data_IF_281762162494
#
_entry.id   IF_281762162494
#
_cell.length_a   1.000
_cell.length_b   1.000
_cell.length_c   1.000
_cell.angle_alpha   90.00
_cell.angle_beta   90.00
_cell.angle_gamma   90.00
#
_symmetry.space_group_name_H-M   'P 1'
#
loop_
_entity.id
_entity.type
_entity.pdbx_description
1 polymer ?
#
# COMPACT_ATOMS: atom_id res chain seq x y z
N UNK A 1 22.77 -22.87 -27.79
CA UNK A 1 22.20 -23.08 -25.97
C UNK A 1 21.39 -21.74 -24.95
N UNK A 2 20.43 -21.39 -25.21
CA UNK A 2 19.66 -20.46 -24.33
C UNK A 2 19.36 -21.39 -23.27
N UNK A 3 20.10 -21.24 -22.61
CA UNK A 3 20.31 -21.41 -20.83
C UNK A 3 19.50 -20.42 -20.58
N UNK A 4 18.44 -19.94 -20.15
CA UNK A 4 17.03 -19.17 -19.76
C UNK A 4 18.11 -18.47 -18.44
N UNK A 5 18.45 -17.48 -17.59
CA UNK A 5 19.38 -17.03 -16.92
C UNK A 5 18.25 -17.81 -15.54
N UNK A 6 18.66 -18.62 -14.90
CA UNK A 6 18.07 -18.88 -13.71
C UNK A 6 18.22 -17.96 -12.55
N UNK A 7 17.68 -16.88 -12.92
CA UNK A 7 17.55 -15.81 -11.67
C UNK A 7 16.42 -16.65 -11.02
N UNK A 8 17.05 -17.49 -9.85
CA UNK A 8 16.12 -18.41 -8.99
C UNK A 8 16.87 -19.49 -8.30
N UNK A 9 16.56 -20.33 -7.59
CA UNK A 9 16.64 -21.43 -6.64
C UNK A 9 16.40 -21.47 -5.37
N UNK A 10 17.16 -22.38 -4.62
CA UNK A 10 16.94 -22.96 -3.24
C UNK A 10 17.72 -22.60 -2.52
N UNK A 11 18.30 -22.32 -1.00
CA UNK A 11 19.06 -22.33 -0.62
C UNK A 11 18.59 -23.65 0.60
N UNK A 12 19.79 -24.49 0.40
CA UNK A 12 19.48 -26.29 1.18
C UNK A 12 20.77 -26.13 2.36
N UNK A 13 19.89 -26.86 3.53
CA UNK A 13 21.21 -27.31 3.53
C UNK A 13 21.68 -29.04 3.29
N UNK A 14 23.18 -29.45 4.24
CA UNK A 14 23.75 -30.43 4.39
C UNK A 14 22.82 -31.61 3.52
N UNK A 15 21.48 -31.98 3.99
CA UNK A 15 20.45 -32.89 4.35
C UNK A 15 19.36 -32.44 2.69
N UNK A 16 19.49 -31.54 2.37
CA UNK A 16 18.69 -31.23 1.22
C UNK A 16 17.62 -30.09 1.45
N UNK A 17 17.12 -29.87 2.72
CA UNK A 17 15.99 -29.41 3.52
C UNK A 17 16.13 -27.66 2.37
N UNK A 18 14.72 -26.91 2.04
CA UNK A 18 14.83 -25.96 1.77
C UNK A 18 14.72 -24.97 2.87
N UNK A 19 15.40 -23.72 2.81
CA UNK A 19 15.79 -22.64 4.27
C UNK A 19 15.40 -21.48 3.36
N UNK A 20 15.82 -21.38 2.05
CA UNK A 20 15.23 -19.73 1.64
C UNK A 20 15.30 -19.69 0.24
N UNK A 21 14.68 -19.08 -0.20
CA UNK A 21 14.39 -18.91 -1.93
C UNK A 21 15.76 -17.73 -2.00
N UNK A 22 16.57 -17.92 -3.21
CA UNK A 22 17.37 -17.17 -4.22
C UNK A 22 16.89 -16.21 -4.68
N UNK A 23 17.35 -14.93 -3.94
CA UNK A 23 16.31 -13.61 -4.28
C UNK A 23 17.44 -12.63 -4.47
N UNK A 24 17.31 -11.61 -6.02
CA UNK A 24 17.66 -10.52 -6.10
C UNK A 24 17.34 -9.45 -5.71
N UNK A 25 17.90 -8.60 -4.76
CA UNK A 25 17.40 -7.38 -4.70
C UNK A 25 17.94 -5.90 -4.97
N UNK A 26 17.15 -5.22 -5.48
CA UNK A 26 17.57 -3.61 -6.01
C UNK A 26 18.04 -2.68 -4.86
N UNK A 27 19.58 -1.90 -4.49
CA UNK A 27 19.32 -0.62 -3.80
C UNK A 27 19.06 0.64 -4.60
N UNK A 28 17.93 1.25 -4.28
CA UNK A 28 17.53 1.83 -5.13
C UNK A 28 18.07 3.61 -5.55
N UNK A 29 19.25 3.68 -4.36
CA UNK A 29 20.15 4.85 -3.98
C UNK A 29 21.09 4.20 -4.76
N UNK A 30 21.72 3.33 -5.05
CA UNK A 30 22.78 3.44 -5.85
C UNK A 30 23.23 2.75 -7.15
N UNK A 31 21.65 2.04 -7.15
CA UNK A 31 20.99 1.15 -8.30
C UNK A 31 22.09 -0.27 -8.30
N UNK A 32 22.33 -0.59 -7.32
CA UNK A 32 22.87 -1.74 -6.75
C UNK A 32 22.76 -2.98 -6.59
N UNK A 33 22.73 -4.57 -7.26
CA UNK A 33 21.78 -5.81 -7.22
C UNK A 33 23.00 -6.33 -6.49
N UNK A 34 22.29 -6.25 -5.16
CA UNK A 34 23.09 -8.29 -4.17
C UNK A 34 21.89 -8.92 -4.61
N UNK A 35 22.64 -10.11 -3.62
CA UNK A 35 21.55 -11.33 -3.75
C UNK A 35 21.48 -12.11 -2.37
N UNK A 36 20.37 -12.30 -1.92
CA UNK A 36 20.02 -12.93 -0.13
C UNK A 36 19.07 -14.22 -0.46
N UNK A 37 19.08 -14.96 0.28
CA UNK A 37 17.88 -15.46 0.89
C UNK A 37 16.94 -15.09 1.29
N UNK A 38 15.94 -15.19 0.44
CA UNK A 38 14.59 -14.55 1.21
C UNK A 38 14.08 -16.30 2.28
N UNK A 39 14.31 -15.59 3.52
CA UNK A 39 13.64 -16.87 4.08
C UNK A 39 12.87 -17.44 4.26
N UNK A 40 12.53 -18.95 3.88
CA UNK A 40 10.94 -19.70 3.47
C UNK A 40 10.09 -19.38 5.00
N UNK A 41 10.41 -18.77 5.88
CA UNK A 41 8.95 -18.48 6.53
C UNK A 41 8.24 -17.58 6.72
N UNK A 42 8.99 -16.44 5.53
CA UNK A 42 7.72 -15.07 4.68
C UNK A 42 6.55 -16.31 3.65
N UNK A 43 7.08 -16.99 2.74
CA UNK A 43 6.63 -17.72 2.34
C UNK A 43 5.82 -18.82 2.32
N UNK A 44 6.13 -19.60 3.26
CA UNK A 44 5.29 -20.83 3.82
C UNK A 44 3.22 -20.58 3.93
N UNK A 45 3.45 -19.34 4.71
CA UNK A 45 1.47 -18.78 5.26
C UNK A 45 1.01 -18.71 3.92
N UNK A 46 1.82 -18.30 2.39
CA UNK A 46 1.25 -18.49 1.68
C UNK A 46 1.07 -20.28 0.55
N UNK A 47 2.07 -20.76 0.93
CA UNK A 47 2.52 -21.81 0.12
C UNK A 47 0.78 -22.89 0.22
N UNK A 48 0.21 -22.86 1.09
CA UNK A 48 -0.73 -23.95 1.33
C UNK A 48 -1.75 -23.64 0.96
N UNK A 49 -2.46 -22.39 1.01
CA UNK A 49 -3.43 -21.76 0.20
C UNK A 49 -3.28 -22.26 -1.38
N UNK A 50 -2.18 -21.76 -1.75
CA UNK A 50 -2.03 -22.26 -3.60
C UNK A 50 -1.80 -23.23 -3.81
N UNK A 51 -1.28 -24.28 -3.15
CA UNK A 51 -1.42 -25.39 -3.25
C UNK A 51 -2.70 -26.19 -2.88
N UNK A 52 -4.06 -25.44 -2.08
CA UNK A 52 -5.26 -25.94 -2.10
C UNK A 52 -5.92 -25.22 -3.11
N UNK A 53 -5.35 -24.78 -4.26
CA UNK A 53 -5.82 -23.91 -5.26
C UNK A 53 -6.80 -22.58 -4.97
N UNK A 54 -6.55 -22.21 -3.61
CA UNK A 54 -7.20 -21.33 -2.66
C UNK A 54 -6.35 -19.48 -3.13
N UNK A 55 -6.80 -18.64 -3.55
CA UNK A 55 -5.96 -17.11 -3.26
C UNK A 55 -5.50 -16.86 -1.61
N UNK A 56 -4.41 -16.81 -1.33
CA UNK A 56 -3.80 -16.12 -0.40
C UNK A 56 -4.14 -14.81 -0.13
N UNK A 57 -4.97 -14.62 1.04
CA UNK A 57 -5.13 -13.56 1.19
C UNK A 57 -4.21 -13.31 2.89
N UNK A 58 -3.51 -12.00 2.54
CA UNK A 58 -2.79 -11.58 2.86
C UNK A 58 -3.15 -10.44 3.51
N UNK A 59 -2.70 -10.23 5.47
CA UNK A 59 -3.17 -9.08 6.29
C UNK A 59 -2.54 -8.01 6.23
N UNK A 60 -2.60 -7.10 6.60
CA UNK A 60 -1.40 -6.13 7.55
C UNK A 60 -2.00 -5.18 8.76
N UNK A 61 -1.70 -4.39 9.71
CA UNK A 61 -2.09 -3.69 10.72
C UNK A 61 -2.64 -2.74 9.95
N UNK A 62 -1.99 -1.87 9.03
CA UNK A 62 -2.04 -0.40 8.42
C UNK A 62 -1.47 0.19 8.96
N UNK A 63 -0.17 -0.17 9.61
CA UNK A 63 1.08 1.04 10.02
C UNK A 63 2.30 0.63 9.72
N UNK A 64 3.13 1.36 9.85
CA UNK A 64 4.89 1.09 9.52
C UNK A 64 5.02 1.31 11.31
N UNK A 65 6.09 0.40 10.76
CA UNK A 65 6.89 0.47 12.28
C UNK A 65 8.49 0.20 12.55
N UNK A 66 9.05 1.11 13.31
CA UNK A 66 10.67 0.91 13.57
C UNK A 66 10.81 0.74 15.35
N UNK A 67 11.82 -0.32 15.61
CA UNK A 67 12.58 -0.69 16.82
C UNK A 67 13.01 0.71 17.25
N UNK A 68 12.61 0.82 18.74
CA UNK A 68 13.61 1.82 19.64
C UNK A 68 13.76 0.87 20.38
N UNK A 69 15.11 0.96 21.24
CA UNK A 69 15.58 0.14 22.42
C UNK A 69 14.73 1.01 23.73
N UNK A 70 13.51 -0.56 24.54
CA UNK A 70 13.70 -0.49 25.53
C UNK A 70 13.57 0.63 26.70
N UNK A 71 15.24 0.98 26.77
CA UNK A 71 15.60 1.90 27.66
C UNK A 71 14.65 3.72 27.04
N UNK A 72 14.59 4.05 25.78
CA UNK A 72 14.38 4.81 25.19
C UNK A 72 12.71 5.26 25.55
N UNK A 73 12.06 3.77 25.07
CA UNK A 73 10.82 3.63 25.29
C UNK A 73 10.13 3.66 27.13
N UNK A 74 10.87 2.98 28.18
CA UNK A 74 11.17 3.69 29.24
C UNK A 74 11.13 4.69 29.95
N UNK A 75 11.73 5.82 29.07
CA UNK A 75 12.23 7.21 29.28
C UNK A 75 11.20 7.96 28.81
N UNK A 76 10.19 7.69 27.84
CA UNK A 76 9.20 8.18 27.01
C UNK A 76 7.72 7.65 27.79
N UNK A 77 7.57 6.71 29.21
CA UNK A 77 6.58 6.83 29.73
C UNK A 77 6.09 5.26 29.30
N UNK A 78 6.55 3.82 29.15
CA UNK A 78 6.49 2.81 28.63
C UNK A 78 6.33 2.62 30.61
N UNK A 79 5.14 1.77 31.13
CA UNK A 79 5.21 1.42 32.49
C UNK A 79 6.16 0.48 32.98
N UNK A 80 6.59 0.76 33.85
CA UNK A 80 7.74 -0.25 34.72
C UNK A 80 7.20 -1.97 34.93
N UNK A 81 6.27 -2.34 34.74
CA UNK A 81 5.52 -3.18 34.46
C UNK A 81 5.35 -3.80 33.33
N UNK A 82 4.99 -3.38 31.96
CA UNK A 82 5.24 -3.67 30.80
C UNK A 82 6.68 -3.75 30.24
N UNK A 83 7.88 -2.76 30.75
CA UNK A 83 8.92 -3.17 30.58
C UNK A 83 9.33 -4.19 30.93
N UNK A 84 9.49 -4.79 31.79
CA UNK A 84 9.59 -5.88 32.20
C UNK A 84 9.09 -7.09 31.56
N UNK A 85 7.61 -7.35 31.28
CA UNK A 85 6.98 -8.11 30.06
C UNK A 85 7.88 -8.60 28.49
N UNK A 86 8.06 -7.19 28.61
CA UNK A 86 8.98 -6.76 26.68
C UNK A 86 10.49 -7.43 27.37
N UNK A 87 11.12 -7.36 28.20
CA UNK A 87 12.02 -7.85 28.77
C UNK A 87 12.29 -9.30 28.72
N UNK A 88 11.12 -9.73 29.89
CA UNK A 88 10.96 -11.39 29.68
C UNK A 88 10.92 -11.80 28.59
N UNK A 89 9.78 -11.10 27.56
CA UNK A 89 9.64 -11.89 26.35
C UNK A 89 10.73 -11.33 25.11
N UNK A 90 11.68 -10.64 25.25
CA UNK A 90 12.65 -10.66 24.08
C UNK A 90 13.99 -10.00 25.14
N UNK A 91 14.84 -10.77 25.59
CA UNK A 91 15.58 -10.74 26.79
C UNK A 91 17.19 -10.03 26.21
N UNK A 92 16.84 -10.61 24.57
CA UNK A 92 18.13 -10.54 24.15
C UNK A 92 18.36 -8.85 23.21
N UNK A 93 17.10 -8.73 22.52
CA UNK A 93 17.08 -7.79 21.28
C UNK A 93 16.54 -6.75 22.31
N UNK A 94 15.69 -6.49 23.08
CA UNK A 94 15.72 -5.74 23.95
C UNK A 94 14.85 -4.06 23.22
N UNK A 95 14.00 -4.20 22.52
CA UNK A 95 13.29 -3.53 21.62
C UNK A 95 11.97 -3.23 21.56
N UNK A 96 11.62 -2.14 21.60
CA UNK A 96 9.79 -1.81 21.43
C UNK A 96 9.69 -1.68 20.00
N UNK A 97 8.14 -1.52 19.30
CA UNK A 97 8.00 -1.23 18.00
C UNK A 97 7.01 0.09 18.22
N UNK A 98 7.65 1.37 17.37
CA UNK A 98 7.07 1.85 17.88
C UNK A 98 6.52 2.55 16.42
N UNK A 99 5.33 2.87 16.28
CA UNK A 99 4.74 3.46 14.98
C UNK A 99 5.64 4.71 14.30
N UNK A 100 5.93 4.65 13.36
CA UNK A 100 6.71 5.45 12.23
C UNK A 100 5.85 6.42 11.60
N UNK A 101 4.60 5.46 10.63
CA UNK A 101 3.70 6.37 9.97
C UNK A 101 2.62 5.17 9.70
N UNK A 102 1.34 5.55 9.33
CA UNK A 102 0.13 4.87 9.21
C UNK A 102 -0.35 5.62 7.92
N UNK A 103 -0.95 3.60 7.44
CA UNK A 103 -1.22 4.03 5.90
C UNK A 103 -2.71 4.57 5.72
N UNK A 104 -2.82 5.35 4.93
CA UNK A 104 -4.25 6.46 4.87
C UNK A 104 -5.83 6.05 4.71
N UNK A 105 -6.57 6.04 5.46
CA UNK A 105 -7.80 5.01 4.81
C UNK A 105 -7.56 4.00 5.98
N UNK A 106 -6.93 3.45 6.68
CA UNK A 106 -7.03 1.88 7.45
C UNK A 106 -7.40 2.66 8.96
N UNK A 107 -8.30 1.57 9.55
CA UNK A 107 -8.82 1.02 11.05
C UNK A 107 -7.62 1.59 11.62
N UNK A 108 -6.41 1.13 12.00
CA UNK A 108 -5.25 1.65 12.32
C UNK A 108 -4.59 3.27 12.29
N UNK A 109 -5.03 3.88 11.20
CA UNK A 109 -4.83 5.15 10.79
C UNK A 109 -5.58 5.77 11.72
N UNK A 110 -7.08 5.83 11.56
CA UNK A 110 -7.66 6.45 12.47
C UNK A 110 -8.07 6.65 14.07
N UNK A 111 -7.53 5.22 14.65
CA UNK A 111 -7.04 4.59 15.96
C UNK A 111 -5.88 5.25 16.84
N UNK A 112 -4.52 4.89 15.71
CA UNK A 112 -3.25 5.23 16.64
C UNK A 112 -2.83 6.47 15.96
N UNK A 113 -1.30 6.68 16.65
CA UNK A 113 -0.70 7.86 16.30
C UNK A 113 0.64 7.54 16.36
N UNK A 114 1.28 8.33 14.98
CA UNK A 114 2.60 8.50 15.27
C UNK A 114 3.67 8.19 16.20
N UNK A 115 4.74 7.56 16.52
CA UNK A 115 5.09 7.72 17.91
C UNK A 115 4.46 6.71 19.06
N UNK A 116 3.48 6.05 19.15
CA UNK A 116 3.04 5.36 19.54
C UNK A 116 3.79 4.24 20.33
N UNK A 117 3.34 3.43 21.53
CA UNK A 117 4.39 2.58 21.39
C UNK A 117 3.70 1.04 21.58
N UNK A 118 3.74 0.55 20.47
CA UNK A 118 3.21 -1.09 20.37
C UNK A 118 3.56 -2.04 22.01
N UNK A 119 3.29 -2.20 22.71
CA UNK A 119 3.84 -3.39 24.23
C UNK A 119 3.09 -4.50 24.19
N UNK A 120 1.65 -4.68 23.36
CA UNK A 120 1.11 -6.02 23.45
C UNK A 120 0.27 -6.13 22.01
N UNK A 121 -0.31 -7.00 21.76
CA UNK A 121 -1.00 -7.47 20.87
C UNK A 121 -2.43 -8.46 21.30
N UNK A 122 -3.15 -8.71 21.26
CA UNK A 122 -4.10 -9.85 21.93
C UNK A 122 -3.94 -10.00 23.31
N UNK A 123 -3.29 -9.04 24.06
CA UNK A 123 -3.38 -9.58 25.54
C UNK A 123 -1.60 -10.37 25.87
N UNK A 124 -0.86 -10.16 24.66
CA UNK A 124 0.18 -10.90 24.33
C UNK A 124 1.58 -10.01 24.18
N UNK A 125 3.12 -9.71 24.75
CA UNK A 125 3.44 -8.92 24.29
C UNK A 125 4.38 -9.14 23.20
N UNK A 126 4.57 -7.92 22.21
CA UNK A 126 4.93 -8.37 20.76
C UNK A 126 6.17 -7.54 20.91
N UNK A 127 7.51 -7.90 20.18
CA UNK A 127 8.58 -7.06 20.38
C UNK A 127 9.44 -7.20 18.84
N UNK A 128 8.68 -7.53 17.58
CA UNK A 128 9.19 -8.49 16.49
C UNK A 128 8.39 -7.99 15.78
N UNK A 129 8.89 -7.47 14.46
CA UNK A 129 7.73 -7.28 12.80
C UNK A 129 7.46 -8.65 13.23
N UNK A 130 8.24 -9.69 12.32
CA UNK A 130 7.45 -11.09 11.99
C UNK A 130 6.31 -11.56 13.13
N UNK A 131 6.40 -11.54 14.25
CA UNK A 131 5.14 -11.65 15.40
C UNK A 131 4.09 -10.49 14.88
N UNK A 132 4.20 -9.73 14.71
CA UNK A 132 3.22 -8.72 14.32
C UNK A 132 2.81 -9.11 12.85
N UNK A 133 2.93 -9.72 12.20
CA UNK A 133 3.13 -10.04 10.80
C UNK A 133 2.14 -11.01 11.04
N UNK A 134 2.67 -12.03 11.58
CA UNK A 134 1.83 -13.27 12.06
C UNK A 134 0.33 -13.35 13.11
N UNK A 135 0.62 -11.98 13.22
CA UNK A 135 -0.71 -12.08 14.27
C UNK A 135 -1.46 -10.88 13.86
N UNK A 136 -1.39 -10.37 12.35
CA UNK A 136 -2.10 -9.55 11.65
C UNK A 136 -2.66 -10.26 10.55
N UNK A 137 -2.52 -11.94 10.24
CA UNK A 137 -3.29 -12.94 9.71
C UNK A 137 -4.58 -12.27 10.01
N UNK A 138 -5.42 -11.86 11.22
CA UNK A 138 -6.59 -12.15 11.92
C UNK A 138 -7.40 -10.71 11.77
N UNK A 139 -9.08 -10.93 11.30
CA UNK A 139 -9.28 -9.70 10.57
C UNK A 139 -9.27 -8.13 11.84
N UNK A 140 -9.37 -8.37 12.94
CA UNK A 140 -9.17 -8.22 13.81
C UNK A 140 -8.02 -8.06 14.94
N UNK A 141 -7.51 -6.99 15.61
CA UNK A 141 -6.70 -7.18 16.58
C UNK A 141 -6.64 -6.34 17.91
N UNK A 142 -6.92 -7.06 18.96
CA UNK A 142 -6.48 -6.04 19.98
C UNK A 142 -5.09 -5.25 20.41
N UNK A 143 -5.21 -4.21 19.85
CA UNK A 143 -3.69 -3.43 19.87
C UNK A 143 -3.84 -2.52 21.21
N UNK A 144 -2.40 -2.83 21.71
CA UNK A 144 -1.88 -1.96 22.96
C UNK A 144 -1.07 -1.03 23.01
N UNK A 145 -1.02 0.26 23.16
CA UNK A 145 0.12 0.83 22.84
C UNK A 145 0.08 1.77 24.24
N UNK A 146 1.31 2.47 23.98
CA UNK A 146 1.24 3.82 25.09
C UNK A 146 1.84 4.62 24.48
N UNK A 147 1.01 5.99 24.81
CA UNK A 147 0.63 7.41 23.95
C UNK A 147 0.73 8.33 25.36
N UNK A 148 1.99 9.08 25.88
CA UNK A 148 1.66 10.26 26.59
C UNK A 148 1.75 9.30 27.81
N UNK A 149 2.46 8.47 27.97
CA UNK A 149 2.80 7.74 29.47
C UNK A 149 1.28 7.20 29.60
N UNK A 150 0.16 6.76 29.07
CA UNK A 150 -1.06 5.47 29.37
C UNK A 150 -1.07 5.09 28.25
N UNK A 151 -1.39 3.93 28.42
CA UNK A 151 -1.91 2.69 28.14
C UNK A 151 -3.39 2.95 27.80
N UNK A 152 -3.48 2.30 26.55
CA UNK A 152 -4.25 2.39 25.36
C UNK A 152 -4.76 1.36 24.90
N UNK A 153 -5.88 0.79 24.84
CA UNK A 153 -6.09 -0.16 23.93
C UNK A 153 -7.23 0.17 22.85
N UNK A 154 -7.11 -0.99 21.33
CA UNK A 154 -8.15 -0.07 20.52
C UNK A 154 -7.80 -1.69 19.60
N UNK A 155 -9.48 -1.96 19.47
CA UNK A 155 -9.82 -2.94 18.28
C UNK A 155 -9.41 -2.16 17.17
N UNK A 156 -8.34 -2.62 16.51
CA UNK A 156 -7.94 -2.38 15.14
C UNK A 156 -8.36 -3.60 14.10
N UNK A 157 -8.92 -2.87 13.13
CA UNK A 157 -9.32 -4.14 11.73
C UNK A 157 -8.18 -3.96 10.79
N UNK A 158 -7.50 -5.67 10.17
CA UNK A 158 -6.37 -5.14 9.48
C UNK A 158 -7.04 -5.35 8.70
N UNK A 159 -5.97 -4.65 7.32
CA UNK A 159 -6.04 -4.25 6.11
C UNK A 159 -6.04 -5.32 5.05
N UNK A 160 -6.69 -6.28 4.10
CA UNK A 160 -6.33 -7.02 3.50
C UNK A 160 -5.49 -7.03 2.31
N UNK A 161 -4.57 -7.27 1.48
CA UNK A 161 -3.25 -7.49 0.61
C UNK A 161 -3.64 -7.91 -0.21
N UNK A 162 -4.74 -8.26 -1.38
CA UNK A 162 -4.87 -8.74 -2.44
C UNK A 162 -3.99 -9.44 -3.49
N UNK A 163 -3.14 -8.85 -3.41
CA UNK A 163 -1.98 -8.87 -4.75
C UNK A 163 -2.23 -8.37 -5.87
N UNK A 164 -3.49 -8.34 -5.97
CA UNK A 164 -3.35 -7.78 -7.47
C UNK A 164 -2.85 -6.14 -8.38
N UNK A 165 -2.82 -5.37 -7.51
CA UNK A 165 -2.20 -4.38 -8.03
C UNK A 165 -3.30 -3.44 -8.72
N UNK A 166 -2.75 -2.67 -9.95
CA UNK A 166 -4.04 -2.28 -10.73
C UNK A 166 -4.33 -3.11 -11.91
N UNK A 167 -5.97 -3.38 -12.09
CA UNK A 167 -6.50 -4.20 -12.97
C UNK A 167 -7.23 -3.32 -13.37
N UNK A 168 -7.47 -2.28 -13.33
CA UNK A 168 -8.23 -0.93 -13.72
C UNK A 168 -8.06 0.23 -14.71
N UNK A 169 -7.46 0.46 -15.74
CA UNK A 169 -6.90 1.38 -16.21
C UNK A 169 -7.95 2.32 -16.99
N UNK A 170 -8.28 3.64 -16.88
CA UNK A 170 -9.05 5.01 -17.83
C UNK A 170 -7.98 5.36 -18.31
N UNK A 171 -8.19 5.48 -20.17
CA UNK A 171 -7.13 6.47 -20.50
C UNK A 171 -8.43 7.52 -20.95
N UNK A 172 -8.16 8.38 -20.39
CA UNK A 172 -9.22 9.70 -20.23
C UNK A 172 -8.26 11.12 -20.96
N UNK A 173 -8.58 12.04 -22.07
CA UNK A 173 -7.74 13.31 -22.22
C UNK A 173 -6.45 12.93 -22.60
N UNK A 174 -5.85 11.79 -22.79
CA UNK A 174 -4.71 11.02 -22.64
C UNK A 174 -3.83 11.57 -21.15
N UNK A 175 -4.45 11.11 -20.38
CA UNK A 175 -4.02 10.55 -19.20
C UNK A 175 -4.22 8.67 -19.21
N UNK A 176 -3.04 8.17 -18.10
CA UNK A 176 -3.78 6.57 -17.78
C UNK A 176 -3.90 7.30 -16.15
N UNK A 177 -4.62 6.54 -15.65
CA UNK A 177 -5.67 6.59 -14.17
C UNK A 177 -6.55 5.66 -13.56
N UNK A 178 -5.88 5.30 -12.30
CA UNK A 178 -6.42 4.15 -12.01
C UNK A 178 -6.65 4.26 -10.39
N UNK A 179 -7.08 3.51 -9.24
CA UNK A 179 -7.31 3.67 -8.15
C UNK A 179 -6.19 3.99 -7.40
N UNK A 180 -5.75 4.45 -6.52
CA UNK A 180 -5.09 4.81 -5.99
C UNK A 180 -4.09 3.36 -5.19
N UNK A 181 -2.69 3.98 -5.12
CA UNK A 181 -1.89 2.80 -4.89
C UNK A 181 -1.96 2.57 -3.90
N UNK A 182 -2.16 1.73 -2.84
CA UNK A 182 -1.62 1.48 -1.97
C UNK A 182 -0.50 1.97 -0.76
N UNK A 183 0.68 1.33 -2.01
CA UNK A 183 1.54 2.36 -1.47
C UNK A 183 1.42 3.79 -1.21
N UNK A 184 0.92 4.77 -1.90
CA UNK A 184 1.07 5.69 -1.92
C UNK A 184 0.22 6.10 -0.68
N UNK A 185 -0.92 5.77 -0.01
CA UNK A 185 -1.60 5.49 1.16
C UNK A 185 -0.27 5.37 2.24
N UNK A 186 0.13 4.19 2.19
CA UNK A 186 1.15 3.63 3.05
C UNK A 186 2.04 5.23 3.50
N UNK A 187 2.90 5.74 2.35
CA UNK A 187 4.17 6.23 2.76
C UNK A 187 3.30 7.33 2.85
N UNK A 188 2.12 7.85 2.27
CA UNK A 188 2.02 9.55 2.39
C UNK A 188 0.57 9.72 3.44
N UNK A 189 0.16 9.11 4.23
CA UNK A 189 -0.81 8.68 5.08
C UNK A 189 -2.37 9.05 4.31
N UNK A 190 -2.10 9.25 3.20
CA UNK A 190 -3.39 9.67 2.55
C UNK A 190 -4.44 9.11 2.22
N UNK A 191 -5.33 8.67 2.80
CA UNK A 191 -6.77 7.94 2.09
C UNK A 191 -6.68 7.97 0.83
N UNK A 192 -7.30 6.77 0.15
CA UNK A 192 -7.20 6.42 -0.90
C UNK A 192 -8.18 6.87 -1.77
N UNK A 193 -8.84 7.84 -1.86
CA UNK A 193 -9.95 8.80 -2.52
C UNK A 193 -9.59 8.94 -3.58
N UNK A 194 -10.38 9.02 -4.54
CA UNK A 194 -10.17 10.05 -6.24
C UNK A 194 -9.10 8.86 -7.03
N UNK A 195 -8.84 9.46 -7.92
CA UNK A 195 -8.01 8.79 -9.37
C UNK A 195 -6.90 8.70 -9.18
N UNK A 196 -5.75 8.26 -9.17
CA UNK A 196 -4.95 7.95 -9.01
C UNK A 196 -3.89 8.34 -11.23
N UNK A 197 -3.13 9.62 -11.01
CA UNK A 197 -3.10 9.43 -11.97
C UNK A 197 -1.56 8.97 -12.53
N UNK A 198 -1.47 7.82 -13.12
CA UNK A 198 -0.23 7.20 -13.35
C UNK A 198 0.54 8.01 -14.67
N UNK A 199 0.03 8.23 -15.44
CA UNK A 199 0.84 9.10 -16.73
C UNK A 199 0.08 9.90 -17.35
N UNK A 200 0.56 10.70 -18.22
CA UNK A 200 0.29 11.02 -19.59
C UNK A 200 1.08 11.19 -20.67
N UNK A 201 0.83 11.19 -21.96
CA UNK A 201 1.56 11.69 -23.00
C UNK A 201 1.69 13.06 -23.72
N UNK A 202 2.85 13.49 -23.87
CA UNK A 202 3.19 14.96 -24.25
C UNK A 202 2.15 15.09 -25.41
N UNK A 203 1.83 16.10 -25.71
CA UNK A 203 0.48 16.94 -27.11
C UNK A 203 -0.81 16.56 -26.80
N UNK A 204 -1.15 15.83 -25.24
CA UNK A 204 -2.62 15.38 -25.50
C UNK A 204 -3.21 16.65 -24.79
N UNK A 205 -4.82 16.81 -24.51
CA UNK A 205 -4.97 17.46 -23.97
C UNK A 205 -4.96 17.83 -22.38
N UNK A 206 -4.83 16.53 -21.86
CA UNK A 206 -4.43 16.84 -20.23
C UNK A 206 -2.84 17.57 -20.20
N UNK A 207 -1.82 17.08 -21.09
CA UNK A 207 -0.36 17.70 -20.99
C UNK A 207 -0.62 19.18 -21.34
N UNK A 208 -1.53 19.48 -22.43
CA UNK A 208 -1.75 20.87 -22.52
C UNK A 208 -2.16 21.67 -21.74
N UNK A 209 -3.44 21.51 -20.93
CA UNK A 209 -4.53 21.89 -20.03
C UNK A 209 -3.37 21.43 -18.47
N UNK A 210 -2.19 21.23 -18.34
CA UNK A 210 -0.93 20.83 -17.19
C UNK A 210 -2.47 19.48 -16.05
N UNK A 211 -2.69 19.02 -16.63
CA UNK A 211 -3.09 17.49 -15.66
C UNK A 211 -1.99 16.56 -15.71
N UNK A 212 -1.51 16.72 -14.85
CA UNK A 212 0.25 16.05 -14.13
C UNK A 212 0.04 14.58 -13.68
N UNK A 213 1.10 13.92 -13.64
CA UNK A 213 0.92 12.51 -12.96
C UNK A 213 1.18 13.16 -11.57
N UNK A 214 1.08 11.65 -10.61
CA UNK A 214 1.58 11.81 -9.21
C UNK A 214 0.24 13.21 -8.48
N UNK A 215 -0.70 12.83 -9.16
CA UNK A 215 -1.63 13.95 -8.31
C UNK A 215 -3.24 12.61 -8.30
N UNK A 216 -4.00 12.79 -7.46
CA UNK A 216 -5.09 12.35 -7.43
C UNK A 216 -6.73 13.28 -7.90
N UNK A 217 -7.51 12.83 -8.52
CA UNK A 217 -8.67 13.45 -9.32
C UNK A 217 -9.22 13.23 -8.42
N UNK A 218 -10.27 14.16 -7.53
CA UNK A 218 -10.94 14.30 -6.77
C UNK A 218 -12.57 14.70 -6.94
N UNK A 219 -12.60 15.79 -8.27
CA UNK A 219 -13.75 16.32 -8.67
C UNK A 219 -13.66 16.73 -10.36
N UNK A 220 -15.05 16.33 -10.63
CA UNK A 220 -15.03 16.90 -12.68
C UNK A 220 -16.31 17.39 -12.54
N UNK A 221 -16.32 18.89 -12.86
CA UNK A 221 -17.81 19.42 -12.92
C UNK A 221 -18.26 19.83 -12.00
N UNK A 222 -17.91 19.97 -10.60
CA UNK A 222 -17.96 19.76 -9.19
C UNK A 222 -19.26 18.61 -8.82
N UNK A 223 -18.71 17.65 -9.51
CA UNK A 223 -19.02 16.15 -9.31
C UNK A 223 -17.97 15.23 -8.78
N UNK A 224 -18.33 14.98 -7.72
CA UNK A 224 -16.99 14.52 -6.93
C UNK A 224 -16.94 12.92 -7.30
N UNK A 225 -15.29 13.22 -7.39
CA UNK A 225 -14.84 11.38 -7.82
C UNK A 225 -14.29 11.01 -6.74
N UNK A 226 -15.11 9.70 -6.31
CA UNK A 226 -14.45 8.94 -4.32
C UNK A 226 -13.77 8.10 -5.68
N UNK A 227 -13.82 7.46 -6.55
CA UNK A 227 -13.50 6.20 -6.88
C UNK A 227 -13.09 5.90 -8.49
N UNK A 228 -12.35 4.90 -8.85
CA UNK A 228 -12.57 4.88 -10.57
C UNK A 228 -13.93 4.73 -11.38
N UNK A 229 -14.85 4.39 -10.29
CA UNK A 229 -16.05 3.90 -10.94
C UNK A 229 -17.40 5.11 -11.23
N UNK A 230 -17.13 6.07 -9.94
CA UNK A 230 -17.62 7.33 -9.67
C UNK A 230 -16.98 7.77 -11.12
N UNK A 231 -15.51 8.05 -11.34
CA UNK A 231 -15.15 8.89 -12.21
C UNK A 231 -15.72 8.70 -13.79
N UNK A 232 -15.59 6.93 -13.94
CA UNK A 232 -16.33 6.62 -15.41
C UNK A 232 -17.53 6.91 -15.67
N UNK A 233 -18.68 7.10 -14.85
CA UNK A 233 -19.88 7.22 -14.61
C UNK A 233 -19.76 8.42 -15.07
N UNK A 234 -18.97 9.95 -14.09
CA UNK A 234 -18.90 11.48 -14.97
C UNK A 234 -18.23 11.60 -15.87
N UNK A 235 -17.68 10.47 -16.75
CA UNK A 235 -16.64 10.95 -18.04
C UNK A 235 -17.91 10.31 -19.26
N UNK A 236 -18.21 9.36 -19.15
CA UNK A 236 -19.06 8.89 -19.92
C UNK A 236 -20.40 9.71 -20.27
N UNK A 237 -20.83 10.50 -19.46
CA UNK A 237 -21.47 11.71 -19.93
C UNK A 237 -20.87 12.69 -20.53
N UNK A 238 -20.05 12.94 -20.73
CA UNK A 238 -19.43 14.11 -21.64
C UNK A 238 -19.51 14.27 -22.98
N UNK A 239 -19.24 15.29 -23.38
CA UNK A 239 -19.07 15.46 -24.85
C UNK A 239 -18.29 16.14 -25.45
N UNK A 240 -17.41 15.92 -26.39
CA UNK A 240 -16.51 15.77 -27.19
C UNK A 240 -16.46 17.44 -27.03
N UNK A 241 -14.88 18.38 -27.24
CA UNK A 241 -14.83 19.58 -27.03
C UNK A 241 -15.37 20.46 -25.90
N UNK A 242 -16.41 20.05 -25.06
CA UNK A 242 -17.26 19.95 -23.56
C UNK A 242 -15.69 20.24 -22.59
N UNK A 243 -15.13 22.37 -22.13
CA UNK A 243 -15.07 22.86 -21.64
C UNK A 243 -15.32 21.78 -20.11
N UNK A 244 -14.08 21.88 -19.41
CA UNK A 244 -14.71 21.07 -18.00
C UNK A 244 -13.72 21.48 -17.23
N UNK A 245 -14.10 21.47 -15.99
CA UNK A 245 -12.88 21.65 -14.67
C UNK A 245 -12.75 20.70 -13.60
N UNK A 246 -11.85 20.45 -13.54
CA UNK A 246 -11.03 19.21 -12.96
C UNK A 246 -10.01 19.77 -11.76
N UNK A 247 -10.63 19.18 -10.34
CA UNK A 247 -9.69 19.72 -8.91
C UNK A 247 -9.27 18.35 -8.84
N UNK A 248 -8.09 18.11 -8.53
CA UNK A 248 -6.87 17.30 -8.32
C UNK A 248 -5.85 17.64 -6.74
N UNK A 249 -5.46 16.68 -6.85
CA UNK A 249 -4.75 16.79 -5.09
C UNK A 249 -3.87 16.24 -5.67
N UNK A 250 -2.47 17.10 -4.75
CA UNK A 250 -1.13 16.61 -5.18
C UNK A 250 -0.76 15.59 -3.67
N UNK A 251 0.46 15.14 -3.72
CA UNK A 251 1.02 13.85 -2.69
C UNK A 251 1.04 14.88 -1.45
N UNK A 252 1.30 15.94 -1.50
CA UNK A 252 1.49 17.23 -0.52
C UNK A 252 0.24 17.76 0.36
N UNK A 253 -0.86 17.19 -0.18
CA UNK A 253 -1.85 17.91 0.13
C UNK A 253 -2.45 19.65 -0.67
N UNK A 254 -1.60 19.70 -2.09
CA UNK A 254 -1.67 20.58 -2.42
C UNK A 254 -3.24 20.80 -3.47
N UNK A 255 -4.02 21.68 -3.30
CA UNK A 255 -5.47 21.69 -4.38
C UNK A 255 -5.04 22.18 -5.52
N UNK A 256 -4.86 21.72 -6.78
CA UNK A 256 -5.14 21.96 -7.82
C UNK A 256 -6.26 21.82 -8.50
N UNK A 257 -6.58 22.95 -9.07
CA UNK A 257 -7.40 23.43 -10.32
C UNK A 257 -7.82 23.62 -11.78
N UNK A 258 -7.55 22.94 -12.50
CA UNK A 258 -8.13 23.10 -13.82
C UNK A 258 -8.90 23.19 -15.02
N UNK A 259 -8.79 23.76 -16.03
CA UNK A 259 -9.58 23.75 -17.44
C UNK A 259 -9.10 22.27 -17.99
N UNK A 260 -10.21 21.76 -18.18
CA UNK A 260 -9.70 21.07 -19.45
C UNK A 260 -10.47 20.99 -20.77
N UNK A 261 -10.34 20.57 -21.74
CA UNK A 261 -10.76 20.65 -23.20
C UNK A 261 -10.91 19.26 -23.70
N UNK A 262 -12.13 18.74 -23.87
CA UNK A 262 -11.83 17.20 -24.02
C UNK A 262 -12.21 17.35 -25.82
N UNK A 263 -11.12 16.28 -26.06
CA UNK A 263 -10.95 15.92 -27.56
C UNK A 263 -10.82 14.62 -28.01
N UNK A 264 -12.00 13.89 -28.01
CA UNK A 264 -12.50 12.68 -27.90
C UNK A 264 -12.33 12.04 -29.56
N UNK A 265 -12.11 12.75 -30.25
CA UNK A 265 -11.92 12.55 -31.86
C UNK A 265 -10.59 11.61 -31.78
N UNK A 266 -9.34 12.31 -31.45
CA UNK A 266 -8.02 11.82 -31.05
C UNK A 266 -7.26 11.25 -30.02
N UNK A 267 -8.55 11.47 -28.80
CA UNK A 267 -8.28 11.01 -27.18
C UNK A 267 -9.62 10.44 -26.95
N UNK A 268 -9.91 9.30 -27.32
CA UNK A 268 -11.46 8.55 -26.89
C UNK A 268 -11.02 8.13 -25.27
N UNK A 269 -12.37 7.90 -24.63
CA UNK A 269 -12.39 7.77 -23.34
C UNK A 269 -12.27 6.03 -23.13
N UNK A 270 -11.32 5.76 -22.78
CA UNK A 270 -11.32 4.00 -22.98
C UNK A 270 -10.78 3.82 -21.49
N UNK A 271 -11.62 2.16 -21.20
CA UNK A 271 -11.11 1.42 -19.86
C UNK A 271 -10.18 0.06 -20.71
N UNK A 272 -9.23 -0.17 -20.01
CA UNK A 272 -8.53 -1.60 -19.70
C UNK A 272 -8.48 -1.83 -19.06
N UNK A 273 -8.73 -2.99 -18.85
CA UNK A 273 -9.44 -4.49 -17.93
C UNK A 273 -9.07 -5.68 -17.75
N UNK A 274 -7.45 -5.88 -16.73
CA UNK A 274 -7.20 -6.98 -16.43
C UNK A 274 -8.05 -8.17 -16.39
N UNK A 275 -8.56 -9.49 -16.86
CA UNK A 275 -9.07 -10.16 -16.63
C UNK A 275 -8.60 -11.47 -17.05
N UNK A 276 -7.85 -12.56 -16.12
CA UNK A 276 -7.23 -13.89 -16.62
C UNK A 276 -6.47 -13.72 -17.13
N UNK A 277 -5.77 -12.62 -16.59
CA UNK A 277 -3.98 -11.96 -16.72
C UNK A 277 -3.94 -11.82 -18.90
N UNK A 278 -5.42 -11.41 -19.14
CA UNK A 278 -5.33 -10.59 -20.49
C UNK A 278 -5.72 -9.48 -20.12
N UNK A 279 -5.56 -8.08 -20.77
CA UNK A 279 -5.82 -6.98 -20.73
C UNK A 279 -6.74 -6.42 -22.02
N UNK A 280 -7.67 -6.30 -21.23
CA UNK A 280 -8.93 -5.90 -22.70
C UNK A 280 -9.02 -4.19 -22.11
N UNK A 281 -9.58 -4.32 -23.78
CA UNK A 281 -10.17 -2.73 -23.92
C UNK A 281 -11.19 -2.06 -24.24
N UNK A 282 -11.94 -1.37 -23.78
CA UNK A 282 -13.13 -1.18 -24.37
C UNK A 282 -13.69 0.78 -24.67
N UNK A 283 -14.10 0.95 -25.08
CA UNK A 283 -15.32 2.50 -25.05
C UNK A 283 -15.35 2.79 -24.05
N UNK A 284 -15.51 4.26 -22.87
CA UNK A 284 -16.42 4.14 -21.85
C UNK A 284 -17.71 4.88 -22.61
N UNK A 285 -17.38 5.41 -23.47
CA UNK A 285 -18.98 6.50 -24.28
C UNK A 285 -18.08 6.37 -25.97
N UNK A 286 -19.28 6.61 -26.54
CA UNK A 286 -19.09 6.01 -28.03
C UNK A 286 -18.47 7.87 -28.91
#
# INVERSE_FOLDING_TARGET
EDSVPSLGGVLTDKKGRVHALWASFLDQRDGDRTFHGLTAEFILPIIDPLMEGRKPAYRVLGAEFREINLVDARDRGVPPERVKELLAHDPKKRKVLEVARLTGGTSAHLLLRDADLLVAVNGKPVTRMGELEALAQEETLEVMVVRDAEELVFTVETTPLDGKGVDRVLSWAGLLAHSPHHEVAAQRGLEPKGVYIAWMWYGTPSSRYGLRPTRRIFAIDDQEVEDLDSMIEIVRSMSDRQPIRVKMLGLDGSVHVKTLKLDLQYWPTELLELSDGEWTRSRVAE
#
